data_IF_384801703583
#
_entry.id   IF_384801703583
#
_cell.length_a   1.000
_cell.length_b   1.000
_cell.length_c   1.000
_cell.angle_alpha   90.00
_cell.angle_beta   90.00
_cell.angle_gamma   90.00
#
_symmetry.space_group_name_H-M   'P 1'
#
loop_
_entity.id
_entity.type
_entity.pdbx_description
1 polymer ?
#
# COMPACT_ATOMS: atom_id res chain seq x y z
N UNK A 1 18.28 21.52 -33.43
CA UNK A 1 17.29 20.48 -33.29
C UNK A 1 17.82 19.77 -32.06
N UNK A 2 17.80 19.97 -30.90
CA UNK A 2 17.80 19.46 -29.33
C UNK A 2 16.63 19.42 -28.66
N UNK A 3 16.12 20.60 -28.85
CA UNK A 3 14.70 21.12 -28.46
C UNK A 3 13.29 20.42 -28.88
N UNK A 4 13.38 19.90 -29.39
CA UNK A 4 12.53 18.63 -30.09
C UNK A 4 12.37 17.28 -29.46
N UNK A 5 13.64 17.26 -29.02
CA UNK A 5 13.81 15.49 -28.54
C UNK A 5 13.42 16.12 -27.27
N UNK A 6 13.31 16.87 -26.12
CA UNK A 6 13.78 16.82 -24.78
C UNK A 6 11.96 16.98 -25.22
N UNK A 7 11.24 17.96 -26.05
CA UNK A 7 9.76 17.92 -25.62
C UNK A 7 9.16 16.40 -25.80
N UNK A 8 9.78 15.29 -26.28
CA UNK A 8 9.02 14.16 -27.20
C UNK A 8 9.09 13.28 -25.31
N UNK A 9 10.21 13.64 -25.05
CA UNK A 9 10.44 12.95 -23.95
C UNK A 9 9.57 12.82 -22.80
N UNK A 10 9.50 14.44 -22.37
CA UNK A 10 9.06 14.86 -21.53
C UNK A 10 7.45 14.83 -21.66
N UNK A 11 6.56 14.40 -22.69
CA UNK A 11 5.37 14.06 -23.20
C UNK A 11 5.07 12.46 -22.93
N UNK A 12 6.47 11.62 -22.75
CA UNK A 12 6.33 9.93 -23.01
C UNK A 12 6.15 9.78 -21.42
N UNK A 13 6.71 10.70 -20.61
CA UNK A 13 6.80 10.37 -18.82
C UNK A 13 5.57 11.02 -18.68
N UNK A 14 4.71 11.82 -18.82
CA UNK A 14 3.50 12.67 -18.55
C UNK A 14 2.84 11.25 -18.97
N UNK A 15 2.80 10.72 -19.79
CA UNK A 15 1.49 9.71 -20.62
C UNK A 15 1.76 8.31 -19.72
N UNK A 16 2.62 8.12 -19.13
CA UNK A 16 2.63 6.91 -18.37
C UNK A 16 1.78 7.02 -16.66
N UNK A 17 2.04 8.53 -16.56
CA UNK A 17 1.50 8.30 -15.29
C UNK A 17 -0.38 8.71 -14.79
N UNK A 18 -0.98 8.49 -16.04
CA UNK A 18 -2.34 8.45 -15.65
C UNK A 18 -3.28 7.36 -16.02
N UNK A 19 -2.17 6.63 -16.67
CA UNK A 19 -2.74 5.44 -16.61
C UNK A 19 -3.02 4.42 -15.67
N UNK A 20 -2.57 4.71 -14.37
CA UNK A 20 -2.56 3.83 -13.01
C UNK A 20 -3.58 4.15 -12.08
N UNK A 21 -4.64 4.86 -12.74
CA UNK A 21 -5.91 5.17 -11.64
C UNK A 21 -6.73 4.01 -12.21
N UNK A 22 -6.27 2.61 -12.37
CA UNK A 22 -7.38 1.38 -12.55
C UNK A 22 -7.54 0.99 -11.49
N UNK A 23 -8.33 1.80 -10.14
CA UNK A 23 -9.32 1.04 -9.07
C UNK A 23 -9.27 -0.12 -9.28
N UNK A 24 -8.80 -1.19 -8.43
CA UNK A 24 -8.91 -2.57 -8.33
C UNK A 24 -9.03 -2.43 -6.69
N UNK A 25 -10.41 -2.90 -6.79
CA UNK A 25 -11.01 -3.36 -5.75
C UNK A 25 -10.77 -5.08 -5.47
N UNK A 26 -9.56 -5.17 -5.11
CA UNK A 26 -9.14 -6.45 -4.75
C UNK A 26 -9.66 -6.93 -3.59
N UNK A 27 -10.63 -7.87 -3.20
CA UNK A 27 -11.74 -8.60 -2.46
C UNK A 27 -10.22 -9.16 -2.06
N UNK A 28 -8.86 -9.07 -1.95
CA UNK A 28 -7.79 -10.00 -1.35
C UNK A 28 -8.15 -11.08 0.12
N UNK A 29 -9.45 -11.64 -0.43
CA UNK A 29 -9.59 -12.65 0.19
C UNK A 29 -7.98 -13.48 1.17
N UNK A 30 -7.85 -12.39 2.60
CA UNK A 30 -6.35 -12.96 3.21
C UNK A 30 -6.46 -14.44 3.60
N UNK A 31 -5.72 -15.16 2.68
CA UNK A 31 -4.75 -16.47 2.61
C UNK A 31 -3.90 -16.17 4.18
N UNK A 32 -4.68 -16.07 4.98
CA UNK A 32 -4.51 -16.41 6.72
C UNK A 32 -3.59 -17.44 6.73
N UNK A 33 -2.26 -17.77 6.55
CA UNK A 33 -1.77 -18.91 6.89
C UNK A 33 -1.21 -19.20 8.38
N UNK A 34 -2.56 -20.30 8.32
CA UNK A 34 -2.84 -20.94 9.39
C UNK A 34 -2.13 -21.90 10.77
N UNK A 35 -1.16 -22.06 9.98
CA UNK A 35 0.13 -22.12 10.67
C UNK A 35 0.38 -21.49 11.56
N UNK A 36 0.58 -20.32 11.51
CA UNK A 36 1.20 -19.03 12.62
C UNK A 36 0.16 -19.31 13.48
N UNK A 37 -0.10 -18.93 14.69
CA UNK A 37 -0.51 -18.41 16.11
C UNK A 37 -0.19 -17.02 16.09
N UNK A 38 -1.16 -16.39 15.38
CA UNK A 38 -1.21 -14.69 15.81
C UNK A 38 -1.12 -14.07 17.26
N UNK A 39 -0.71 -13.49 17.81
CA UNK A 39 -0.51 -12.82 19.39
C UNK A 39 -1.82 -12.55 19.43
N UNK A 40 -2.65 -12.42 20.13
CA UNK A 40 -3.61 -11.73 20.53
C UNK A 40 -3.83 -10.13 20.28
N UNK A 41 -3.01 -9.57 20.79
CA UNK A 41 -2.20 -8.18 20.83
C UNK A 41 -2.34 -7.73 19.05
N UNK A 42 -2.27 -8.73 18.61
CA UNK A 42 -2.08 -8.76 16.68
C UNK A 42 -3.24 -8.80 16.18
N UNK A 43 -4.36 -9.38 16.63
CA UNK A 43 -5.61 -9.51 16.45
C UNK A 43 -6.36 -8.12 16.93
N UNK A 44 -6.57 -7.64 15.50
CA UNK A 44 -7.12 -6.16 15.56
C UNK A 44 -7.15 -5.56 14.17
N UNK A 45 -8.30 -5.17 13.93
CA UNK A 45 -8.66 -3.93 12.81
C UNK A 45 -7.67 -2.40 12.93
N UNK A 46 -6.97 -2.13 11.72
CA UNK A 46 -7.13 -0.50 12.16
C UNK A 46 -7.31 0.25 10.88
N UNK A 47 -7.54 1.65 11.25
CA UNK A 47 -7.63 2.60 9.57
C UNK A 47 -6.88 3.61 9.66
N UNK A 48 -6.38 3.05 8.19
CA UNK A 48 -5.14 4.32 8.20
C UNK A 48 -5.24 5.14 7.26
N UNK A 49 -4.33 5.81 7.01
CA UNK A 49 -4.23 7.25 7.11
C UNK A 49 -5.15 7.78 6.30
N UNK A 50 -5.33 7.22 4.94
CA UNK A 50 -6.51 6.85 3.79
C UNK A 50 -7.60 6.29 4.02
N UNK A 51 -8.28 6.61 4.95
CA UNK A 51 -9.80 5.91 5.67
C UNK A 51 -9.96 4.49 5.01
N UNK A 52 -8.73 3.46 4.76
CA UNK A 52 -8.92 2.17 4.53
C UNK A 52 -8.86 1.50 5.95
N UNK A 53 -9.53 0.12 5.97
CA UNK A 53 -9.38 -0.69 7.11
C UNK A 53 -8.00 -1.94 6.31
N UNK A 54 -7.45 -1.94 7.70
CA UNK A 54 -6.14 -2.91 7.66
C UNK A 54 -6.31 -3.94 8.71
N UNK A 55 -6.22 -5.04 8.32
CA UNK A 55 -6.09 -6.38 9.20
C UNK A 55 -4.42 -6.46 9.43
N UNK A 56 -4.48 -6.43 10.97
CA UNK A 56 -2.41 -6.32 11.54
C UNK A 56 -2.66 -7.88 11.77
N UNK A 57 -3.78 -8.48 11.40
CA UNK A 57 -2.88 -10.12 11.51
C UNK A 57 -2.45 -10.49 10.32
N UNK A 58 -2.20 -10.07 9.58
CA UNK A 58 -1.21 -9.75 8.20
C UNK A 58 -0.37 -9.71 8.38
N UNK A 59 0.15 -8.93 9.17
CA UNK A 59 1.66 -8.58 9.58
C UNK A 59 2.37 -10.07 10.61
N UNK A 60 1.93 -11.31 10.75
CA UNK A 60 2.05 -12.28 11.58
C UNK A 60 3.11 -12.78 10.96
N UNK A 61 4.25 -12.85 11.35
CA UNK A 61 5.72 -13.25 10.88
C UNK A 61 6.81 -12.79 10.76
N UNK A 62 6.27 -11.26 10.03
CA UNK A 62 6.95 -10.60 9.40
C UNK A 62 7.91 -8.96 10.36
N UNK A 63 8.53 -9.11 9.72
CA UNK A 63 9.97 -8.18 10.81
C UNK A 63 9.01 -6.74 11.06
N UNK A 64 8.47 -6.47 11.89
CA UNK A 64 7.50 -4.84 11.67
C UNK A 64 8.46 -4.17 12.89
N UNK A 65 8.42 -2.71 12.10
CA UNK A 65 8.43 -1.49 13.25
C UNK A 65 6.92 -0.75 13.28
N UNK A 66 6.74 -0.77 14.71
CA UNK A 66 5.17 0.68 15.41
C UNK A 66 6.72 1.07 15.95
N UNK A 67 5.95 2.44 15.08
CA UNK A 67 6.10 3.90 15.24
C UNK A 67 4.53 4.66 16.16
N UNK A 68 5.33 5.05 16.84
CA UNK A 68 3.45 6.21 17.55
C UNK A 68 4.39 7.59 17.65
N UNK A 69 3.32 8.12 17.07
CA UNK A 69 3.23 9.67 17.56
C UNK A 69 2.18 9.97 18.02
N UNK A 70 1.83 10.69 18.35
CA UNK A 70 0.60 11.99 18.94
C UNK A 70 1.04 13.53 18.56
N UNK A 71 0.12 13.90 17.65
CA UNK A 71 0.01 15.18 17.34
C UNK A 71 -0.23 16.21 17.96
N UNK A 72 -0.99 16.15 19.16
CA UNK A 72 -1.40 16.74 20.40
C UNK A 72 -0.57 17.79 21.32
#
# INVERSE_FOLDING_TARGET
MRLRSVLICLCFVFGIVTTLSCSTDADESQTANSSISIPKILNFTSVQVDGSEFDVAALGGEDVLFWFWDPN
#
